data_IF_429449035696
#
_entry.id   IF_429449035696
#
_cell.length_a   1.000
_cell.length_b   1.000
_cell.length_c   1.000
_cell.angle_alpha   90.00
_cell.angle_beta   90.00
_cell.angle_gamma   90.00
#
_symmetry.space_group_name_H-M   'P 1'
#
loop_
_entity.id
_entity.type
_entity.pdbx_description
1 polymer ?
#
# COMPACT_ATOMS: atom_id res chain seq x y z
N UNK A 1 14.71 9.24 11.93
CA UNK A 1 13.70 8.18 12.49
C UNK A 1 14.30 7.40 11.47
N UNK A 2 14.12 6.00 11.23
CA UNK A 2 14.53 5.35 10.39
C UNK A 2 13.21 4.60 9.55
N UNK A 3 13.39 4.57 8.29
CA UNK A 3 12.18 4.03 7.39
C UNK A 3 12.61 2.36 6.93
N UNK A 4 11.02 1.65 7.45
CA UNK A 4 10.76 0.39 6.62
C UNK A 4 9.92 0.46 5.58
N UNK A 5 10.63 -0.05 4.43
CA UNK A 5 9.52 -0.66 3.63
C UNK A 5 8.26 -2.00 3.81
N UNK A 6 7.17 -1.96 3.45
CA UNK A 6 6.28 -2.82 3.79
C UNK A 6 5.60 -3.12 2.97
N UNK A 7 6.03 -4.80 1.99
CA UNK A 7 5.23 -4.57 0.85
C UNK A 7 4.34 -6.04 1.07
N UNK A 8 3.25 -6.13 1.29
CA UNK A 8 1.82 -6.89 1.26
C UNK A 8 2.10 -7.61 0.03
N UNK A 9 2.29 -8.88 -0.41
CA UNK A 9 2.17 -9.84 -1.63
C UNK A 9 1.23 -10.50 -1.84
N UNK A 10 0.38 -11.08 -2.53
CA UNK A 10 -0.09 -12.47 -2.83
C UNK A 10 -0.41 -12.68 -4.18
N UNK A 11 0.26 -13.66 -5.21
CA UNK A 11 0.73 -13.98 -6.30
C UNK A 11 1.03 -12.91 -6.97
N UNK A 12 2.07 -12.38 -6.89
CA UNK A 12 2.62 -11.41 -7.45
C UNK A 12 4.21 -11.37 -8.15
N UNK A 13 4.28 -12.60 -8.53
CA UNK A 13 5.72 -12.94 -9.06
C UNK A 13 6.05 -11.94 -10.22
N UNK A 14 4.90 -11.42 -11.43
CA UNK A 14 5.61 -10.73 -12.00
C UNK A 14 5.98 -9.12 -11.94
N UNK A 15 5.83 -8.62 -10.57
CA UNK A 15 5.81 -7.66 -10.35
C UNK A 15 6.82 -7.06 -9.75
N UNK A 16 6.67 -7.90 -8.56
CA UNK A 16 7.44 -7.57 -6.83
C UNK A 16 8.92 -7.25 -7.41
N UNK A 17 9.54 -8.59 -8.11
CA UNK A 17 10.92 -7.97 -8.32
C UNK A 17 11.43 -6.38 -8.49
N UNK A 18 10.78 -5.97 -9.45
CA UNK A 18 10.65 -4.15 -9.80
C UNK A 18 10.60 -3.94 -8.78
N UNK A 19 9.41 -3.43 -8.25
CA UNK A 19 8.97 -2.98 -6.88
C UNK A 19 10.20 -2.81 -5.58
N UNK A 20 10.43 -4.01 -5.56
CA UNK A 20 11.83 -4.17 -4.32
C UNK A 20 12.65 -3.71 -5.18
N UNK A 21 13.58 -3.80 -6.00
CA UNK A 21 14.61 -3.29 -6.96
C UNK A 21 14.75 -1.55 -6.87
N UNK A 22 13.66 -0.97 -6.85
CA UNK A 22 13.24 0.57 -7.04
C UNK A 22 13.14 0.76 -5.88
N UNK A 23 12.75 0.25 -5.03
CA UNK A 23 12.72 1.07 -3.27
C UNK A 23 14.42 0.80 -2.79
N UNK A 24 15.26 -0.20 -3.20
CA UNK A 24 16.56 -0.53 -2.62
C UNK A 24 17.43 0.47 -3.30
N UNK A 25 17.10 1.62 -4.30
CA UNK A 25 17.65 2.54 -4.76
C UNK A 25 17.64 3.62 -3.99
N UNK A 26 16.64 4.02 -2.98
CA UNK A 26 16.47 4.75 -1.88
C UNK A 26 17.08 4.82 -0.65
N UNK A 27 18.26 5.65 -0.45
CA UNK A 27 18.94 5.18 1.24
C UNK A 27 18.33 5.36 1.74
N UNK A 28 17.05 5.96 2.24
CA UNK A 28 16.43 6.47 3.05
C UNK A 28 15.70 5.41 3.64
N UNK A 29 14.88 4.34 2.75
CA UNK A 29 14.72 2.89 3.28
C UNK A 29 15.85 2.10 3.85
N UNK A 30 15.67 1.54 5.36
CA UNK A 30 16.67 0.27 5.90
C UNK A 30 16.80 -0.68 5.39
N UNK A 31 15.04 -0.73 5.46
CA UNK A 31 14.80 -1.97 5.30
C UNK A 31 13.83 -2.52 4.54
N UNK A 32 13.56 -3.57 3.85
CA UNK A 32 12.43 -3.91 2.89
C UNK A 32 11.88 -5.21 3.10
N UNK A 33 10.73 -5.10 3.30
CA UNK A 33 9.50 -6.40 4.31
C UNK A 33 8.70 -6.62 2.87
N UNK A 34 8.84 -7.78 2.73
CA UNK A 34 7.59 -7.94 1.54
C UNK A 34 7.00 -9.18 2.81
N UNK A 35 5.99 -9.16 3.15
CA UNK A 35 5.08 -9.92 3.20
C UNK A 35 4.39 -10.91 2.56
N UNK A 36 4.89 -12.03 2.19
CA UNK A 36 4.10 -13.36 1.47
C UNK A 36 2.71 -14.09 1.97
N UNK A 37 1.53 -13.20 1.81
CA UNK A 37 0.22 -13.74 2.29
C UNK A 37 -0.51 -15.04 1.66
N UNK A 38 0.85 -16.14 1.50
CA UNK A 38 0.34 -17.50 0.94
C UNK A 38 0.02 -17.78 -0.24
N UNK A 39 1.21 -17.32 -1.05
CA UNK A 39 1.55 -17.25 -2.43
C UNK A 39 1.48 -18.52 -3.11
N UNK A 40 0.89 -18.86 -4.06
CA UNK A 40 1.19 -20.34 -4.50
C UNK A 40 2.06 -19.91 -5.99
N UNK A 41 2.64 -19.07 -5.96
CA UNK A 41 2.94 -18.83 -7.47
C UNK A 41 4.77 -18.53 -6.54
N UNK A 42 6.33 -18.05 -7.44
CA UNK A 42 6.98 -17.92 -7.10
C UNK A 42 7.46 -16.30 -6.36
N UNK A 43 6.68 -15.88 -5.97
CA UNK A 43 6.26 -14.65 -5.15
C UNK A 43 7.57 -14.53 -4.08
N UNK A 44 7.30 -15.08 -3.52
CA UNK A 44 8.21 -14.88 -2.02
C UNK A 44 9.96 -15.13 -2.69
N UNK A 45 9.60 -16.25 -3.03
CA UNK A 45 11.31 -16.54 -4.09
C UNK A 45 12.18 -15.14 -4.56
N UNK A 46 11.03 -15.06 -5.43
CA UNK A 46 11.31 -13.61 -6.60
C UNK A 46 11.62 -11.96 -5.22
N UNK A 47 10.71 -12.14 -4.67
CA UNK A 47 10.92 -10.82 -3.52
C UNK A 47 12.62 -11.11 -3.14
N UNK A 48 12.71 -11.86 -2.77
CA UNK A 48 13.83 -12.24 -1.87
C UNK A 48 15.65 -12.25 -2.32
N UNK A 49 15.55 -12.81 -3.84
CA UNK A 49 16.25 -12.49 -4.80
C UNK A 49 16.65 -11.42 -5.27
N UNK A 50 15.63 -10.35 -5.30
CA UNK A 50 15.47 -8.75 -5.43
C UNK A 50 16.21 -8.35 -4.66
N UNK A 51 16.22 -8.74 -3.18
CA UNK A 51 16.82 -8.47 -1.67
C UNK A 51 15.63 -7.82 -0.65
N UNK A 52 14.57 -8.36 -0.36
CA UNK A 52 13.86 -8.04 -0.23
C UNK A 52 13.98 -9.15 1.35
N UNK A 53 13.70 -8.81 2.69
CA UNK A 53 13.37 -9.59 3.88
C UNK A 53 12.00 -9.98 3.52
N UNK A 54 12.06 -11.59 3.61
CA UNK A 54 10.31 -11.64 3.09
C UNK A 54 9.55 -12.61 4.58
N UNK A 55 8.49 -12.60 4.45
CA UNK A 55 8.05 -13.29 5.86
C UNK A 55 7.07 -14.10 5.06
N UNK A 56 6.96 -15.04 4.99
CA UNK A 56 6.27 -16.33 4.36
C UNK A 56 4.85 -16.36 5.44
N UNK A 57 4.13 -16.61 4.92
CA UNK A 57 2.74 -16.79 5.71
C UNK A 57 2.02 -18.12 5.61
N UNK A 58 1.48 -19.11 6.19
CA UNK A 58 1.33 -20.31 5.84
C UNK A 58 -0.37 -20.38 5.11
N UNK A 59 -0.78 -19.64 5.48
CA UNK A 59 -2.21 -19.11 4.28
C UNK A 59 -2.63 -17.49 4.26
N UNK A 60 -3.55 -17.19 3.40
CA UNK A 60 -3.68 -15.77 3.32
C UNK A 60 -4.43 -15.32 4.48
N UNK A 61 -4.12 -14.08 4.81
CA UNK A 61 -4.62 -13.35 6.39
C UNK A 61 -5.23 -11.55 6.02
N UNK A 62 -4.89 -11.82 4.33
CA UNK A 62 -5.52 -10.60 3.91
C UNK A 62 -4.56 -9.14 3.87
N UNK A 63 -4.48 -8.76 2.96
CA UNK A 63 -3.66 -7.18 2.89
C UNK A 63 -3.19 -6.30 4.49
N UNK A 64 -4.70 -5.89 5.04
CA UNK A 64 -4.41 -6.02 6.35
C UNK A 64 -3.66 -6.90 7.31
N UNK A 65 -3.92 -7.55 7.27
CA UNK A 65 -3.15 -8.76 7.92
C UNK A 65 -1.35 -8.88 7.95
N UNK A 66 -1.48 -9.06 6.93
CA UNK A 66 0.23 -8.58 6.04
C UNK A 66 0.49 -7.73 6.53
N UNK A 67 -0.04 -6.54 6.45
CA UNK A 67 0.64 -5.05 6.45
C UNK A 67 0.56 -4.90 8.20
N UNK A 68 0.25 -5.73 8.79
CA UNK A 68 0.01 -5.45 10.70
C UNK A 68 1.36 -6.53 10.55
N UNK A 69 1.50 -7.72 10.12
CA UNK A 69 3.01 -8.70 9.99
C UNK A 69 3.94 -7.74 9.99
N UNK A 70 4.06 -7.12 8.94
CA UNK A 70 5.49 -6.39 8.44
C UNK A 70 5.85 -5.40 9.82
N UNK A 71 4.61 -4.44 10.22
CA UNK A 71 5.11 -3.34 10.85
C UNK A 71 5.46 -3.94 12.17
N UNK A 72 5.05 -5.10 12.71
CA UNK A 72 5.57 -6.03 14.05
C UNK A 72 7.10 -6.29 13.33
N UNK A 73 7.62 -6.76 12.51
CA UNK A 73 8.83 -7.24 11.98
C UNK A 73 9.92 -6.11 11.99
N UNK A 74 9.39 -4.74 12.28
CA UNK A 74 10.55 -4.19 12.22
C UNK A 74 10.05 -3.18 13.27
N UNK A 75 11.41 -2.03 13.62
CA UNK A 75 11.40 -1.27 14.88
C UNK A 75 11.51 -0.46 13.92
N UNK A 76 11.64 0.28 12.93
CA UNK A 76 11.26 1.33 12.28
C UNK A 76 10.41 2.52 12.24
N UNK A 77 10.90 3.69 12.38
CA UNK A 77 9.68 5.03 13.44
C UNK A 77 8.59 5.34 12.02
N UNK A 78 9.42 5.42 10.88
CA UNK A 78 8.27 5.65 9.85
C UNK A 78 8.13 3.95 8.75
N UNK A 79 6.95 3.86 8.50
CA UNK A 79 6.20 2.85 7.60
C UNK A 79 6.07 3.46 6.42
N UNK A 80 6.33 2.43 5.02
CA UNK A 80 6.51 3.24 3.98
C UNK A 80 5.50 1.91 2.79
N UNK A 81 4.12 1.93 3.26
CA UNK A 81 3.62 0.71 2.09
C UNK A 81 3.71 0.81 0.97
N UNK A 82 3.62 0.01 0.26
CA UNK A 82 3.40 0.01 -1.20
C UNK A 82 3.08 -1.43 -1.70
N UNK A 83 2.11 -1.17 -2.39
CA UNK A 83 1.48 -2.44 -3.38
C UNK A 83 2.44 -3.39 -3.93
N UNK A 84 2.57 -4.36 -4.15
CA UNK A 84 3.50 -5.47 -5.06
C UNK A 84 3.29 -5.43 -6.09
N UNK A 85 2.20 -5.06 -7.01
CA UNK A 85 1.87 -5.28 -8.06
C UNK A 85 1.88 -3.58 -9.02
N UNK A 86 2.72 -2.62 -8.19
CA UNK A 86 3.23 -1.36 -8.98
C UNK A 86 3.58 -1.43 -10.28
N UNK A 87 3.13 -0.42 -11.24
CA UNK A 87 3.79 -0.60 -12.53
C UNK A 87 4.50 0.50 -13.28
N UNK A 88 5.70 1.18 -13.00
CA UNK A 88 6.08 2.49 -13.43
C UNK A 88 6.43 3.32 -11.82
N UNK A 89 6.81 2.00 -10.79
CA UNK A 89 7.48 3.12 -9.86
C UNK A 89 8.93 3.37 -10.10
N UNK A 90 8.84 4.46 -9.71
CA UNK A 90 10.35 5.48 -9.68
C UNK A 90 10.67 5.60 -8.04
N UNK A 91 12.42 5.81 -7.90
CA UNK A 91 12.87 5.77 -6.81
C UNK A 91 12.41 7.65 -5.99
N UNK A 92 11.86 8.42 -6.78
CA UNK A 92 11.22 9.88 -6.87
C UNK A 92 10.13 10.08 -6.12
N UNK A 93 9.34 8.79 -6.12
CA UNK A 93 7.74 8.76 -5.88
C UNK A 93 8.04 8.29 -4.67
N UNK A 94 9.20 7.30 -4.23
CA UNK A 94 9.30 6.62 -2.93
C UNK A 94 10.12 7.71 -2.08
N UNK A 95 10.88 8.95 -2.70
CA UNK A 95 11.10 9.92 -2.06
C UNK A 95 9.97 10.70 -2.01
N UNK A 96 9.17 11.46 -2.54
CA UNK A 96 7.91 11.93 -2.51
C UNK A 96 6.83 11.71 -1.27
N UNK A 97 7.13 10.38 -1.23
CA UNK A 97 6.08 9.75 0.12
C UNK A 97 6.50 9.81 1.19
N UNK A 98 8.03 9.53 0.91
CA UNK A 98 8.79 9.33 2.59
C UNK A 98 9.49 10.66 3.30
N UNK A 99 9.82 12.29 2.47
CA UNK A 99 10.46 13.43 2.85
C UNK A 99 9.41 13.95 3.43
N UNK A 100 8.55 14.52 3.28
CA UNK A 100 7.52 15.20 3.96
C UNK A 100 6.78 14.26 5.94
N UNK A 101 7.36 13.09 5.86
CA UNK A 101 7.22 12.75 6.78
C UNK A 101 7.83 12.73 7.48
N UNK A 102 9.44 12.22 6.97
CA UNK A 102 10.89 12.22 7.72
C UNK A 102 11.31 13.49 8.01
N UNK A 103 10.75 14.94 7.26
CA UNK A 103 11.05 15.89 7.84
C UNK A 103 9.77 16.69 9.16
N UNK A 104 9.13 15.81 8.71
CA UNK A 104 7.87 16.54 9.86
C UNK A 104 6.80 17.25 9.73
N UNK A 105 6.83 17.63 7.93
CA UNK A 105 6.19 18.51 7.55
C UNK A 105 4.63 17.60 7.79
N UNK A 106 4.30 16.63 7.86
CA UNK A 106 2.99 15.63 8.07
C UNK A 106 3.24 14.48 8.44
N UNK A 107 2.07 13.70 9.43
CA UNK A 107 2.42 12.66 9.99
C UNK A 107 2.34 11.58 8.89
N UNK A 108 1.41 11.43 7.79
CA UNK A 108 0.88 10.28 6.78
C UNK A 108 1.30 11.40 5.29
N UNK A 109 1.69 10.46 4.24
CA UNK A 109 1.52 10.83 2.99
C UNK A 109 0.41 9.69 2.13
N UNK A 110 -0.07 10.39 1.69
CA UNK A 110 -0.91 9.81 0.55
C UNK A 110 -0.71 9.21 -0.60
N UNK A 111 -0.36 8.45 -1.51
CA UNK A 111 0.24 8.58 -3.14
C UNK A 111 -1.29 8.72 -3.83
N UNK A 112 -1.10 9.38 -4.84
CA UNK A 112 -2.55 9.50 -5.79
C UNK A 112 -2.17 8.93 -6.95
N UNK A 113 -2.84 8.49 -8.22
CA UNK A 113 -2.31 8.06 -8.94
C UNK A 113 -3.12 9.64 -10.16
N UNK A 114 -1.91 9.83 -10.89
CA UNK A 114 -2.85 10.91 -11.97
C UNK A 114 -3.31 9.69 -12.80
N UNK A 115 -4.59 9.75 -12.43
CA UNK A 115 -5.48 9.05 -13.62
C UNK A 115 -5.98 10.10 -14.57
N UNK A 116 -5.27 10.28 -15.69
CA UNK A 116 -5.86 11.26 -16.66
C UNK A 116 -7.45 11.76 -16.46
N UNK A 117 -7.83 12.63 -17.55
CA UNK A 117 -9.45 13.43 -17.73
C UNK A 117 -10.51 12.53 -17.51
N UNK A 118 -10.49 11.34 -17.40
CA UNK A 118 -11.39 9.84 -17.08
C UNK A 118 -11.86 10.58 -15.43
N UNK A 119 -11.20 10.28 -14.53
CA UNK A 119 -11.74 10.60 -13.52
C UNK A 119 -12.76 11.01 -12.93
N UNK A 120 -14.02 10.49 -12.22
CA UNK A 120 -15.18 11.39 -12.29
C UNK A 120 -15.01 12.17 -10.86
N UNK A 121 -15.64 13.25 -10.37
CA UNK A 121 -15.31 13.93 -9.25
C UNK A 121 -15.65 12.85 -7.79
N UNK A 122 -16.12 11.63 -7.80
CA UNK A 122 -16.39 10.47 -6.99
C UNK A 122 -15.43 9.78 -6.80
N UNK A 123 -14.48 9.65 -7.93
CA UNK A 123 -13.46 9.02 -8.33
C UNK A 123 -12.45 9.62 -7.62
N UNK A 124 -11.93 10.92 -7.41
CA UNK A 124 -10.87 11.37 -6.93
C UNK A 124 -11.12 11.74 -5.51
N UNK A 125 -12.76 11.64 -5.24
CA UNK A 125 -12.90 11.73 -3.45
C UNK A 125 -12.74 10.60 -2.95
N UNK A 126 -12.39 9.76 -3.28
CA UNK A 126 -12.52 8.11 -3.29
C UNK A 126 -10.92 7.48 -3.40
N UNK A 127 -10.35 7.93 -4.44
CA UNK A 127 -9.13 7.15 -4.41
C UNK A 127 -7.88 7.75 -3.14
N UNK A 128 -8.31 8.39 -2.24
CA UNK A 128 -7.15 8.61 -1.19
C UNK A 128 -7.51 7.40 0.13
N UNK A 129 -8.55 7.64 -0.25
CA UNK A 129 -9.21 6.53 0.65
C UNK A 129 -8.67 4.90 0.43
N UNK A 130 -8.36 4.65 -1.12
CA UNK A 130 -8.03 3.28 -1.42
C UNK A 130 -6.92 3.47 -1.67
N UNK A 131 -5.54 4.08 -2.06
CA UNK A 131 -4.77 4.31 -2.26
C UNK A 131 -3.59 3.17 -1.30
N UNK A 132 -2.94 2.16 -1.12
CA UNK A 132 -2.17 1.23 -1.54
C UNK A 132 -0.78 2.14 -0.74
N UNK A 133 -0.57 3.08 -1.45
CA UNK A 133 0.82 4.07 -1.10
C UNK A 133 0.69 4.81 -0.46
N UNK A 134 1.42 4.72 0.94
CA UNK A 134 1.70 5.47 1.79
C UNK A 134 2.80 5.62 2.74
N UNK A 135 3.67 6.70 2.82
CA UNK A 135 4.29 7.04 4.62
C UNK A 135 3.10 7.27 5.83
N UNK A 136 3.55 6.94 6.69
CA UNK A 136 3.12 7.14 7.77
C UNK A 136 4.28 6.51 8.93
N UNK A 137 3.72 7.51 10.07
CA UNK A 137 4.51 7.40 11.62
C UNK A 137 4.11 6.06 12.31
N UNK A 138 4.78 4.98 12.69
CA UNK A 138 4.10 3.92 13.38
C UNK A 138 3.19 4.19 13.65
N UNK A 139 3.25 4.55 15.19
CA UNK A 139 2.45 4.78 15.98
C UNK A 139 0.95 4.84 15.64
N UNK A 140 0.69 6.02 14.69
CA UNK A 140 -0.57 5.85 14.22
C UNK A 140 -0.76 4.49 13.79
N UNK A 141 -0.08 3.88 12.54
CA UNK A 141 -0.16 2.73 12.21
C UNK A 141 -0.88 2.01 13.22
N UNK A 142 -0.19 1.88 14.17
CA UNK A 142 -0.19 0.87 15.45
C UNK A 142 -1.52 0.93 16.80
N UNK A 143 -1.91 2.42 16.33
CA UNK A 143 -3.12 2.70 17.33
C UNK A 143 -4.25 2.08 16.14
N UNK A 144 -4.17 2.31 14.86
CA UNK A 144 -5.62 1.80 13.94
C UNK A 144 -5.31 0.38 14.02
N UNK A 145 -4.66 -0.38 13.92
CA UNK A 145 -3.99 -1.74 13.36
C UNK A 145 -4.79 -2.57 14.88
N UNK A 146 -5.22 -2.06 16.00
CA UNK A 146 -5.63 -2.44 17.01
C UNK A 146 -7.34 -2.70 16.78
N UNK A 147 -7.59 -2.04 15.52
CA UNK A 147 -9.27 -2.54 14.82
C UNK A 147 -9.37 -3.42 14.18
N UNK A 148 -10.36 -4.22 14.17
CA UNK A 148 -10.29 -5.76 13.33
C UNK A 148 -10.49 -5.03 11.81
N UNK A 149 -9.26 -5.16 11.14
CA UNK A 149 -8.86 -4.84 9.70
C UNK A 149 -9.22 -6.00 8.56
N UNK A 150 -10.45 -6.03 8.49
CA UNK A 150 -10.86 -7.29 7.29
C UNK A 150 -10.34 -6.25 6.34
N UNK A 151 -10.13 -7.72 5.28
CA UNK A 151 -9.42 -7.73 3.85
C UNK A 151 -9.25 -6.31 3.12
N UNK A 152 -10.04 -5.58 2.92
CA UNK A 152 -10.25 -3.99 2.48
C UNK A 152 -10.35 -2.96 3.53
N UNK A 153 -10.14 -2.64 4.65
CA UNK A 153 -10.46 -2.06 5.58
C UNK A 153 -9.33 -1.28 6.03
N UNK A 154 -7.76 -1.80 5.69
CA UNK A 154 -6.90 -1.16 6.63
C UNK A 154 -7.12 0.45 5.85
N UNK A 155 -6.74 0.83 4.52
CA UNK A 155 -6.03 2.24 4.25
C UNK A 155 -7.62 3.28 4.53
N UNK A 156 -8.67 2.89 4.49
CA UNK A 156 -10.07 3.38 4.49
C UNK A 156 -10.20 3.42 6.11
N UNK A 157 -9.70 2.83 6.77
CA UNK A 157 -9.86 2.94 8.51
C UNK A 157 -8.61 3.59 8.54
N UNK A 158 -7.82 3.73 8.17
CA UNK A 158 -6.35 4.63 8.24
C UNK A 158 -6.49 5.90 7.81
N UNK A 159 -7.38 6.10 6.94
CA UNK A 159 -7.53 7.48 6.30
C UNK A 159 -8.53 8.19 7.14
N UNK A 160 -9.61 7.47 7.67
CA UNK A 160 -10.68 7.59 8.50
C UNK A 160 -9.75 8.47 9.85
N UNK A 161 -9.62 7.45 10.70
CA UNK A 161 -8.66 7.90 11.88
C UNK A 161 -7.83 8.87 11.62
N UNK A 162 -7.22 9.30 10.70
CA UNK A 162 -6.36 10.66 10.71
C UNK A 162 -6.96 11.72 10.90
N UNK A 163 -8.06 11.55 9.50
CA UNK A 163 -9.53 12.64 9.72
C UNK A 163 -9.75 13.02 10.74
N UNK A 164 -10.44 11.65 11.18
CA UNK A 164 -10.81 12.08 12.65
C UNK A 164 -10.61 12.69 13.89
N UNK A 165 -8.87 12.15 13.48
CA UNK A 165 -8.34 12.64 15.09
C UNK A 165 -7.46 14.43 14.35
N UNK A 166 -8.04 14.33 13.76
CA UNK A 166 -7.50 16.24 13.04
C UNK A 166 -5.69 15.85 12.95
N UNK A 167 -5.18 14.62 12.57
CA UNK A 167 -3.76 14.55 12.22
C UNK A 167 -3.58 14.53 10.81
N UNK A 168 -2.72 15.49 10.60
CA UNK A 168 -1.95 16.11 9.32
C UNK A 168 -1.51 15.13 8.31
N UNK A 169 -1.86 14.92 7.17
CA UNK A 169 -1.74 14.11 6.07
C UNK A 169 -1.41 14.83 4.85
N UNK A 170 -0.62 14.52 3.97
CA UNK A 170 -0.30 15.38 2.48
C UNK A 170 -0.75 14.31 1.59
N UNK A 171 -1.66 14.87 0.51
CA UNK A 171 -1.10 13.62 -0.39
C UNK A 171 -0.38 13.89 -1.77
N UNK A 172 0.41 13.11 -2.43
CA UNK A 172 1.53 13.19 -3.18
C UNK A 172 1.27 12.36 -4.62
N UNK A 173 1.12 13.66 -5.32
CA UNK A 173 0.67 12.73 -6.83
C UNK A 173 1.73 11.94 -7.47
N UNK A 174 1.91 10.59 -7.32
CA UNK A 174 2.47 9.46 -8.32
C UNK A 174 2.28 9.74 -9.98
N UNK A 175 2.95 10.29 -10.26
CA UNK A 175 3.13 10.73 -12.20
C UNK A 175 3.14 9.08 -13.17
N UNK A 176 2.70 8.56 -13.72
CA UNK A 176 3.35 7.62 -15.05
C UNK A 176 3.19 6.74 -13.98
N UNK A 177 2.18 6.27 -12.62
CA UNK A 177 2.08 4.52 -12.11
C UNK A 177 0.98 4.06 -12.42
N UNK A 178 0.98 2.92 -12.66
CA UNK A 178 -0.35 2.22 -12.40
C UNK A 178 -0.31 1.16 -11.59
N UNK A 179 -1.56 0.33 -11.71
CA UNK A 179 -1.50 -0.88 -11.27
C UNK A 179 -1.80 -2.22 -12.54
N UNK A 180 -1.20 -3.27 -12.07
CA UNK A 180 -1.31 -4.18 -13.12
C UNK A 180 -2.64 -4.53 -12.86
N UNK A 181 -3.91 -4.06 -14.58
CA UNK A 181 -5.30 -4.16 -13.89
C UNK A 181 -5.99 -5.92 -13.81
N UNK A 182 -6.25 -5.63 -13.13
CA UNK A 182 -7.11 -6.88 -12.22
C UNK A 182 -7.96 -7.92 -13.60
N UNK A 183 -8.22 -7.05 -14.96
CA UNK A 183 -8.54 -7.53 -15.98
C UNK A 183 -7.31 -8.27 -16.99
N UNK A 184 -6.05 -8.40 -16.81
CA UNK A 184 -4.98 -8.62 -17.13
C UNK A 184 -4.65 -9.78 -16.08
N UNK A 185 -4.89 -9.68 -15.06
CA UNK A 185 -4.65 -10.97 -13.77
C UNK A 185 -5.91 -12.17 -14.00
N UNK A 186 -7.09 -11.40 -14.00
CA UNK A 186 -8.38 -12.38 -13.90
C UNK A 186 -9.08 -12.52 -15.27
N UNK A 187 -8.71 -12.06 -16.64
CA UNK A 187 -9.45 -11.96 -17.44
C UNK A 187 -10.11 -11.27 -17.46
N UNK A 188 -11.10 -10.31 -18.55
CA UNK A 188 -12.08 -9.13 -19.14
C UNK A 188 -13.35 -9.55 -17.97
N UNK A 189 -14.15 -10.33 -18.09
CA UNK A 189 -15.52 -10.94 -17.05
C UNK A 189 -15.25 -10.84 -15.88
N UNK A 190 -14.22 -11.69 -15.45
CA UNK A 190 -14.00 -11.76 -13.56
C UNK A 190 -13.90 -10.39 -13.06
N UNK A 191 -12.79 -9.64 -13.73
CA UNK A 191 -12.08 -8.44 -13.27
C UNK A 191 -12.84 -7.36 -13.25
N UNK A 192 -13.62 -7.35 -14.34
CA UNK A 192 -15.21 -6.03 -14.12
C UNK A 192 -15.80 -6.32 -12.87
N UNK A 193 -16.28 -7.65 -12.83
CA UNK A 193 -16.94 -7.96 -11.58
C UNK A 193 -16.73 -7.96 -10.14
N UNK A 194 -15.19 -8.26 -10.28
CA UNK A 194 -14.29 -8.05 -9.16
C UNK A 194 -14.39 -6.83 -8.61
N UNK A 195 -13.75 -5.65 -9.59
CA UNK A 195 -14.17 -4.11 -9.34
C UNK A 195 -15.30 -3.71 -8.82
N UNK A 196 -16.46 -4.09 -9.24
CA UNK A 196 -17.66 -3.53 -9.43
C UNK A 196 -18.70 -4.15 -7.49
N UNK A 197 -17.63 -5.07 -7.14
CA UNK A 197 -17.85 -6.09 -5.88
C UNK A 197 -17.69 -4.62 -4.73
N UNK A 198 -16.08 -4.50 -5.79
CA UNK A 198 -14.94 -3.55 -4.60
C UNK A 198 -16.07 -2.33 -4.29
N UNK A 199 -15.78 -1.81 -5.62
CA UNK A 199 -17.06 -0.26 -4.96
C UNK A 199 -17.91 -0.19 -4.42
N UNK A 200 -18.58 -1.24 -4.38
CA UNK A 200 -20.15 -1.40 -3.88
C UNK A 200 -19.86 -1.72 -2.22
N UNK A 201 -19.21 -2.59 -1.92
CA UNK A 201 -18.21 -2.56 -0.57
C UNK A 201 -17.65 -1.53 -0.15
N UNK A 202 -17.27 -0.35 -0.98
CA UNK A 202 -16.77 0.78 -0.58
C UNK A 202 -17.53 1.87 -0.46
N UNK A 203 -18.25 1.79 -1.08
CA UNK A 203 -19.60 2.61 -1.09
C UNK A 203 -20.43 2.21 0.18
N UNK A 204 -20.27 1.13 0.71
CA UNK A 204 -21.22 0.31 2.12
C UNK A 204 -20.63 1.18 3.07
N UNK A 205 -19.08 1.32 3.04
CA UNK A 205 -17.92 1.35 4.16
C UNK A 205 -18.16 2.88 4.91
N UNK A 206 -17.69 3.89 3.18
CA UNK A 206 -17.37 5.15 3.64
C UNK A 206 -18.99 5.83 3.78
N UNK A 207 -20.44 5.08 3.42
CA UNK A 207 -21.89 5.99 3.67
C UNK A 207 -22.31 5.41 4.95
N UNK A 208 -21.71 4.30 6.07
CA UNK A 208 -22.01 4.09 7.49
C UNK A 208 -21.16 5.23 8.48
N UNK A 209 -22.45 6.21 8.71
CA UNK A 209 -22.21 7.50 10.02
C UNK A 209 -22.41 6.88 10.82
#
# INVERSE_FOLDING_TARGET
MDVAAVIPAFNEEKTIAQVVKTVREVPLVKEIIVVNDGSTDNTGRIAEEAGARVIDLRSNVGKGGAMAVGVRSTQAGIILFLDADLIGLQPSHVYDLINPVLQGETEMTIGVFDEGRFATDLAQFLTPYLSGQRAVKREIFETVSGLDLSRFGVEIALTRFVKSAGISFKEVELKQMSHLMKEEKLGLIKGFKARMKMYWEIAKCVGRN
#
